data_IF_698621138004
#
_entry.id   IF_698621138004
#
_cell.length_a   1.000
_cell.length_b   1.000
_cell.length_c   1.000
_cell.angle_alpha   90.00
_cell.angle_beta   90.00
_cell.angle_gamma   90.00
#
_symmetry.space_group_name_H-M   'P 1'
#
loop_
_entity.id
_entity.type
_entity.pdbx_description
1 polymer ?
#
# COMPACT_ATOMS: atom_id res chain seq x y z
N UNK A 1 -13.34 -18.61 21.09
CA UNK A 1 -12.97 -18.13 20.42
C UNK A 1 -11.46 -17.74 19.49
N UNK A 2 -11.28 -17.58 18.42
CA UNK A 2 -9.77 -17.69 18.19
C UNK A 2 -9.62 -16.10 18.11
N UNK A 3 -8.54 -15.47 18.67
CA UNK A 3 -7.84 -14.55 19.00
C UNK A 3 -6.96 -14.30 17.77
N UNK A 4 -6.89 -12.78 17.20
CA UNK A 4 -6.19 -12.49 16.32
C UNK A 4 -4.43 -13.27 16.62
N UNK A 5 -4.01 -13.16 17.59
CA UNK A 5 -2.98 -13.83 18.46
C UNK A 5 -2.92 -15.14 18.00
N UNK A 6 -3.55 -15.86 17.45
CA UNK A 6 -3.61 -17.60 17.65
C UNK A 6 -3.57 -17.48 16.60
N UNK A 7 -3.15 -16.51 15.42
CA UNK A 7 -3.25 -17.08 14.32
C UNK A 7 -1.39 -17.19 14.03
N UNK A 8 -1.24 -17.91 12.90
CA UNK A 8 0.28 -18.13 12.34
C UNK A 8 0.19 -16.58 11.52
N UNK A 9 1.53 -16.76 11.07
CA UNK A 9 1.92 -15.28 10.39
C UNK A 9 1.06 -15.60 8.81
N UNK A 10 0.90 -17.02 8.54
CA UNK A 10 0.82 -17.54 7.04
C UNK A 10 -1.18 -16.80 7.08
N UNK A 11 -1.67 -17.53 8.01
CA UNK A 11 -3.05 -17.07 8.28
C UNK A 11 -3.48 -15.44 8.52
N UNK A 12 -2.25 -14.78 8.94
CA UNK A 12 -2.54 -13.57 9.28
C UNK A 12 -2.40 -12.86 7.73
N UNK A 13 -1.58 -13.13 7.03
CA UNK A 13 -1.44 -12.75 5.90
C UNK A 13 -2.53 -13.43 4.97
N UNK A 14 -2.76 -14.01 4.65
CA UNK A 14 -4.36 -14.72 3.94
C UNK A 14 -5.67 -13.82 4.50
N UNK A 15 -5.73 -13.76 6.11
CA UNK A 15 -6.79 -12.86 6.65
C UNK A 15 -6.64 -11.59 6.45
N UNK A 16 -5.64 -10.82 5.54
CA UNK A 16 -5.44 -9.27 5.07
C UNK A 16 -5.79 -9.45 3.92
N UNK A 17 -5.39 -10.36 3.18
CA UNK A 17 -5.63 -10.68 1.86
C UNK A 17 -7.07 -10.36 1.75
N UNK A 18 -8.06 -11.25 2.76
CA UNK A 18 -9.28 -11.29 2.44
C UNK A 18 -10.15 -10.47 2.60
N UNK A 19 -9.66 -9.29 3.80
CA UNK A 19 -10.06 -7.75 4.29
C UNK A 19 -9.48 -6.92 3.39
N UNK A 20 -8.59 -7.02 2.05
CA UNK A 20 -8.17 -5.85 1.52
C UNK A 20 -8.98 -6.09 0.01
N UNK A 21 -9.34 -7.22 -0.40
CA UNK A 21 -10.56 -8.56 -1.30
C UNK A 21 -11.79 -8.05 -1.03
N UNK A 22 -12.43 -7.68 0.35
CA UNK A 22 -13.83 -6.99 0.45
C UNK A 22 -13.82 -6.08 0.37
N UNK A 23 -12.58 -5.09 0.58
CA UNK A 23 -12.57 -3.57 0.46
C UNK A 23 -12.71 -3.13 -1.07
N UNK A 24 -11.35 -4.03 -1.76
CA UNK A 24 -11.37 -4.20 -2.94
C UNK A 24 -12.71 -3.51 -3.76
N UNK A 25 -13.89 -5.12 -3.53
CA UNK A 25 -14.58 -5.45 -4.13
C UNK A 25 -15.68 -4.08 -3.86
N UNK A 26 -15.74 -2.98 -3.11
CA UNK A 26 -16.33 -2.15 -2.58
C UNK A 26 -16.42 -1.10 -3.01
N UNK A 27 -14.76 -0.52 -4.16
CA UNK A 27 -13.98 0.01 -4.72
C UNK A 27 -14.80 1.53 -5.01
N UNK A 28 -16.05 1.22 -5.90
CA UNK A 28 -17.15 2.36 -6.55
C UNK A 28 -17.81 2.45 -5.78
N UNK A 29 -17.99 2.08 -4.47
CA UNK A 29 -18.50 3.50 -3.39
C UNK A 29 -18.25 4.67 -2.91
N UNK A 30 -16.36 4.46 -3.32
CA UNK A 30 -15.83 5.83 -3.42
C UNK A 30 -15.38 6.68 -4.94
N UNK A 31 -16.57 6.94 -5.50
CA UNK A 31 -16.42 7.91 -6.66
C UNK A 31 -15.43 9.03 -6.02
N UNK A 32 -13.95 9.07 -6.84
CA UNK A 32 -13.47 10.14 -7.27
C UNK A 32 -14.17 11.11 -8.13
N UNK A 33 -13.68 12.29 -7.86
CA UNK A 33 -14.41 13.60 -8.60
C UNK A 33 -12.71 13.55 -9.73
N UNK A 34 -13.62 14.01 -11.21
CA UNK A 34 -12.43 14.39 -12.01
C UNK A 34 -11.15 15.19 -11.65
N UNK A 35 -11.68 15.96 -10.63
CA UNK A 35 -10.24 16.67 -10.28
C UNK A 35 -9.49 15.52 -9.30
N UNK A 36 -9.71 14.62 -8.70
CA UNK A 36 -9.06 14.12 -7.76
C UNK A 36 -8.20 12.85 -9.06
N UNK A 37 -8.84 12.38 -9.91
CA UNK A 37 -8.62 11.66 -11.05
C UNK A 37 -7.54 12.45 -11.65
N UNK A 38 -7.50 13.90 -11.89
CA UNK A 38 -6.62 14.51 -12.51
C UNK A 38 -5.30 14.61 -11.73
N UNK A 39 -5.52 14.47 -10.42
CA UNK A 39 -4.32 14.49 -9.60
C UNK A 39 -3.57 13.66 -9.61
N UNK A 40 -4.31 12.23 -9.60
CA UNK A 40 -3.79 10.84 -9.68
C UNK A 40 -2.91 10.50 -10.73
N UNK A 41 -3.48 11.18 -12.08
CA UNK A 41 -2.61 10.98 -13.28
C UNK A 41 -1.57 11.88 -13.36
N UNK A 42 -1.57 12.78 -13.11
CA UNK A 42 -0.58 14.33 -13.04
C UNK A 42 0.66 13.16 -11.89
N UNK A 43 0.65 12.96 -10.76
CA UNK A 43 0.92 12.18 -9.99
C UNK A 43 2.26 11.21 -10.42
N UNK A 44 1.24 10.63 -11.15
CA UNK A 44 2.00 8.99 -11.64
C UNK A 44 2.49 9.33 -13.18
N UNK A 45 2.22 10.10 -14.10
CA UNK A 45 3.32 10.94 -14.89
C UNK A 45 4.41 11.66 -13.98
N UNK A 46 4.54 12.09 -13.26
CA UNK A 46 5.32 12.62 -12.68
C UNK A 46 6.79 11.57 -11.79
N UNK A 47 5.73 10.72 -11.76
CA UNK A 47 6.78 9.78 -11.18
C UNK A 47 7.24 8.99 -11.59
N UNK A 48 6.92 8.65 -13.04
CA UNK A 48 7.34 7.71 -14.34
C UNK A 48 8.15 8.57 -14.49
N UNK A 49 8.26 10.08 -14.58
CA UNK A 49 9.33 11.07 -15.72
C UNK A 49 10.53 11.00 -14.00
N UNK A 50 10.38 11.00 -13.30
CA UNK A 50 11.47 11.33 -12.05
C UNK A 50 12.17 10.02 -12.08
N UNK A 51 11.52 8.86 -11.77
CA UNK A 51 12.36 7.61 -11.83
C UNK A 51 12.45 7.13 -10.58
N UNK A 52 12.55 8.30 -9.67
CA UNK A 52 12.33 8.34 -8.13
C UNK A 52 11.83 7.05 -7.56
N UNK A 53 11.81 5.85 -7.34
CA UNK A 53 11.44 4.30 -7.15
C UNK A 53 11.73 4.62 -5.71
N UNK A 54 12.39 5.34 -4.61
CA UNK A 54 12.81 5.52 -3.41
C UNK A 54 14.40 4.89 -3.50
N UNK A 55 14.69 4.62 -2.44
CA UNK A 55 16.07 3.83 -1.53
C UNK A 55 15.13 2.44 -1.41
N UNK A 56 16.05 1.33 -1.40
CA UNK A 56 15.78 -0.07 -1.55
C UNK A 56 15.86 0.37 0.52
N UNK A 57 15.03 -0.40 1.12
CA UNK A 57 15.02 -0.49 2.41
C UNK A 57 16.46 -0.34 3.25
N UNK A 58 17.11 -1.77 2.71
CA UNK A 58 18.57 -1.69 3.68
C UNK A 58 19.02 -0.41 4.00
N UNK A 59 19.08 0.49 2.62
CA UNK A 59 19.99 1.47 2.76
C UNK A 59 19.17 2.65 3.69
N UNK A 60 18.09 2.73 3.97
CA UNK A 60 17.42 3.68 4.60
C UNK A 60 17.66 3.04 5.71
N UNK A 61 17.46 2.05 6.15
CA UNK A 61 17.87 1.25 7.80
C UNK A 61 19.17 1.73 8.07
N UNK A 62 20.37 1.64 7.34
CA UNK A 62 21.36 1.77 7.77
C UNK A 62 21.91 3.10 7.73
N UNK A 63 21.08 4.33 7.27
CA UNK A 63 21.21 5.66 7.19
C UNK A 63 20.47 6.33 8.44
N UNK A 64 19.45 5.56 9.23
CA UNK A 64 18.97 5.59 10.07
C UNK A 64 19.68 5.26 11.29
N UNK A 65 20.45 3.69 11.52
CA UNK A 65 20.67 3.30 12.34
C UNK A 65 21.71 3.94 12.58
N UNK A 66 23.00 4.67 11.87
CA UNK A 66 23.95 5.49 12.14
C UNK A 66 24.88 4.64 11.99
N UNK A 67 25.60 3.74 11.36
CA UNK A 67 26.64 2.34 10.47
C UNK A 67 27.34 3.78 9.60
#
# INVERSE_FOLDING_TARGET
MMKLNDLTAREKVTLAQQLWDSVANDQDAIKLTTAQKNELDNRLAQFESDQNVGSDWNTIKSKILGS
#
